data_IF_989425810217
#
_entry.id   IF_989425810217
#
_cell.length_a   1.000
_cell.length_b   1.000
_cell.length_c   1.000
_cell.angle_alpha   90.00
_cell.angle_beta   90.00
_cell.angle_gamma   90.00
#
_symmetry.space_group_name_H-M   'P 1'
#
loop_
_entity.id
_entity.type
_entity.pdbx_description
1 polymer ?
#
# COMPACT_ATOMS: atom_id res chain seq x y z
N UNK A 1 1.40 5.19 10.79
CA UNK A 1 0.13 5.27 10.43
C UNK A 1 -0.17 3.74 10.30
N UNK A 2 -1.56 3.73 10.86
CA UNK A 2 -2.26 2.57 10.65
C UNK A 2 -3.38 2.61 9.63
N UNK A 3 -3.25 1.34 8.91
CA UNK A 3 -4.38 1.37 7.51
C UNK A 3 -4.97 0.27 7.69
N UNK A 4 -6.62 0.20 7.07
CA UNK A 4 -7.02 -1.08 6.73
C UNK A 4 -7.74 -0.52 4.74
N UNK A 5 -6.88 -1.60 4.51
CA UNK A 5 -7.17 -1.46 2.89
C UNK A 5 -8.32 -2.73 2.53
N UNK A 6 -9.36 -2.27 1.74
CA UNK A 6 -10.10 -3.68 2.15
C UNK A 6 -10.76 -3.98 0.20
N UNK A 7 -10.96 -4.69 -0.12
CA UNK A 7 -11.84 -5.08 -1.30
C UNK A 7 -10.60 -4.76 -2.51
N UNK A 8 -9.53 -4.79 -2.52
CA UNK A 8 -8.80 -3.87 -3.65
C UNK A 8 -9.14 -4.80 -5.05
N UNK A 9 -8.85 -4.02 -6.09
CA UNK A 9 -8.87 -4.38 -7.28
C UNK A 9 -7.89 -4.02 -8.50
N UNK A 10 -7.32 -4.39 -9.48
CA UNK A 10 -6.15 -3.87 -9.98
C UNK A 10 -6.52 -4.50 -11.50
N UNK A 11 -6.97 -3.36 -12.54
CA UNK A 11 -7.21 -4.05 -13.71
C UNK A 11 -6.37 -2.88 -14.78
N UNK A 12 -5.45 -3.51 -15.62
CA UNK A 12 -5.35 -3.04 -16.70
C UNK A 12 -4.54 -1.52 -16.21
N UNK A 13 -3.65 -1.70 -15.11
CA UNK A 13 -2.62 -0.70 -14.46
C UNK A 13 -3.18 0.45 -13.60
N UNK A 14 -4.78 -0.04 -13.34
CA UNK A 14 -5.53 1.36 -12.49
C UNK A 14 -6.34 0.32 -10.85
N UNK A 15 -5.38 0.19 -10.21
CA UNK A 15 -5.72 0.16 -8.43
C UNK A 15 -7.02 0.58 -8.37
N UNK A 16 -7.46 0.13 -7.42
CA UNK A 16 -8.93 0.99 -6.41
C UNK A 16 -9.19 -0.61 -5.59
N UNK A 17 -9.52 0.80 -4.06
CA UNK A 17 -9.15 0.45 -3.21
C UNK A 17 -9.70 0.89 -1.94
N UNK A 18 -11.01 0.05 -1.15
CA UNK A 18 -11.76 0.72 -0.02
C UNK A 18 -10.51 1.15 1.19
N UNK A 19 -9.77 2.16 1.23
CA UNK A 19 -9.24 2.48 2.17
C UNK A 19 -9.48 3.27 3.30
N UNK A 20 -9.30 3.34 4.59
CA UNK A 20 -9.33 4.16 5.73
C UNK A 20 -7.70 4.02 6.52
N UNK A 21 -6.76 5.48 6.82
CA UNK A 21 -5.78 5.51 7.53
C UNK A 21 -6.26 6.84 8.64
N UNK A 22 -5.50 6.23 9.70
CA UNK A 22 -5.25 7.10 10.63
C UNK A 22 -3.89 6.89 11.11
N UNK A 23 -3.53 8.34 11.50
CA UNK A 23 -1.95 8.62 12.50
C UNK A 23 -2.19 7.72 13.88
N UNK A 24 -0.96 6.59 14.24
CA UNK A 24 -1.09 6.18 14.91
C UNK A 24 0.65 6.55 15.76
N UNK A 25 0.63 6.67 16.95
CA UNK A 25 2.06 6.78 17.74
C UNK A 25 2.99 5.26 17.61
N UNK A 26 4.12 6.09 16.69
CA UNK A 26 5.36 5.30 16.64
C UNK A 26 5.75 3.81 17.60
N UNK A 27 5.62 4.79 19.25
CA UNK A 27 5.77 3.72 20.11
C UNK A 27 4.70 2.79 20.19
N UNK A 28 3.43 2.80 20.35
CA UNK A 28 2.36 1.65 20.25
C UNK A 28 2.16 1.18 19.06
N UNK A 29 2.51 1.68 17.68
CA UNK A 29 3.23 0.82 16.60
C UNK A 29 3.83 -0.82 16.64
N UNK A 30 5.12 0.42 17.14
CA UNK A 30 6.12 -0.95 17.75
C UNK A 30 5.87 -1.71 18.78
N UNK A 31 4.95 -1.29 19.93
CA UNK A 31 4.62 -2.08 20.97
C UNK A 31 4.00 -3.49 19.98
N UNK A 32 3.04 -3.00 19.16
CA UNK A 32 1.99 -3.80 18.68
C UNK A 32 2.39 -4.69 17.51
N UNK A 33 3.69 -4.23 16.81
CA UNK A 33 4.39 -5.23 16.13
C UNK A 33 5.56 -6.43 16.71
N UNK A 34 5.57 -5.77 18.08
CA UNK A 34 6.96 -6.73 18.90
C UNK A 34 5.75 -7.46 19.69
N UNK A 35 4.78 -7.09 19.99
CA UNK A 35 3.21 -7.90 20.71
C UNK A 35 1.63 -7.73 20.00
N UNK A 36 1.85 -8.67 18.60
CA UNK A 36 0.40 -9.09 18.14
C UNK A 36 -0.98 -8.20 18.92
N UNK A 37 -0.69 -9.07 19.91
CA UNK A 37 -2.19 -9.05 20.61
C UNK A 37 -2.78 -7.83 21.30
N UNK A 38 -1.76 -6.98 21.56
CA UNK A 38 -2.01 -5.81 22.07
C UNK A 38 -2.91 -5.03 21.01
N UNK A 39 -2.88 -4.94 19.75
CA UNK A 39 -3.65 -4.04 18.66
C UNK A 39 -4.80 -3.92 18.99
N UNK A 40 -5.82 -5.03 19.77
CA UNK A 40 -7.08 -5.07 19.80
C UNK A 40 -7.31 -3.92 20.85
N UNK A 41 -6.46 -3.69 21.88
CA UNK A 41 -6.73 -2.91 23.13
C UNK A 41 -6.31 -1.41 22.61
N UNK A 42 -5.85 -1.24 21.22
CA UNK A 42 -5.41 0.27 20.37
C UNK A 42 -6.80 0.89 20.60
N UNK A 43 -6.97 2.00 21.21
CA UNK A 43 -8.08 2.91 20.93
C UNK A 43 -7.99 3.26 19.21
N UNK A 44 -8.18 3.10 18.68
CA UNK A 44 -8.30 3.12 17.32
C UNK A 44 -10.03 3.07 16.24
N UNK A 45 -10.23 4.04 15.89
CA UNK A 45 -11.53 3.70 14.99
C UNK A 45 -11.38 2.99 13.87
N UNK A 46 -10.16 2.24 13.69
CA UNK A 46 -10.07 0.99 12.46
C UNK A 46 -9.78 -0.04 12.96
N UNK A 47 -9.25 0.08 14.43
CA UNK A 47 -9.27 -1.43 14.99
C UNK A 47 -10.71 -1.67 15.59
N UNK A 48 -11.95 -0.85 15.75
CA UNK A 48 -13.16 -1.19 16.01
C UNK A 48 -13.73 -1.39 15.02
N UNK A 49 -13.29 -0.65 13.52
CA UNK A 49 -13.65 -1.62 12.48
C UNK A 49 -13.99 -2.73 12.07
N UNK A 50 -12.06 -2.99 12.09
CA UNK A 50 -12.29 -4.47 12.02
C UNK A 50 -12.86 -5.56 12.80
N UNK A 51 -13.31 -5.11 13.92
CA UNK A 51 -13.97 -5.95 15.19
C UNK A 51 -15.08 -6.08 14.90
N UNK A 52 -15.98 -4.67 14.35
CA UNK A 52 -17.50 -4.68 13.46
C UNK A 52 -17.31 -5.69 13.11
N UNK A 53 -16.33 -5.49 11.34
CA UNK A 53 -16.60 -5.89 10.46
C UNK A 53 -16.61 -7.74 9.98
N UNK A 54 -15.22 -7.86 10.98
CA UNK A 54 -14.91 -9.32 10.57
C UNK A 54 -14.99 -10.04 12.20
N UNK A 55 -15.61 -9.53 13.15
CA UNK A 55 -15.66 -10.03 14.62
C UNK A 55 -14.06 -10.87 15.37
N UNK A 56 -13.18 -9.83 14.60
CA UNK A 56 -12.00 -10.27 15.85
C UNK A 56 -11.37 -8.73 16.39
N UNK A 57 -10.99 -8.76 17.18
CA UNK A 57 -10.99 -7.60 18.17
C UNK A 57 -11.01 -7.55 20.05
N UNK A 58 -10.75 -6.81 20.44
CA UNK A 58 -10.51 -6.78 21.95
C UNK A 58 -9.55 -7.19 22.13
N UNK A 59 -9.22 -7.79 23.78
CA UNK A 59 -7.77 -7.51 24.67
C UNK A 59 -7.28 -9.25 24.37
N UNK A 60 -8.16 -10.07 23.64
CA UNK A 60 -7.79 -11.07 23.36
C UNK A 60 -7.85 -11.62 22.17
N UNK A 61 -7.66 -10.53 20.72
CA UNK A 61 -7.75 -10.96 19.66
C UNK A 61 -6.20 -11.88 18.90
N UNK A 62 -6.55 -12.81 18.39
CA UNK A 62 -5.51 -13.93 18.16
C UNK A 62 -4.83 -13.31 16.80
N UNK A 63 -4.22 -11.56 16.91
CA UNK A 63 -3.58 -11.20 15.85
C UNK A 63 -2.55 -12.19 15.97
N UNK A 64 -1.34 -12.09 14.36
CA UNK A 64 -0.16 -11.88 14.50
C UNK A 64 0.49 -11.30 13.80
N UNK A 65 2.09 -10.76 14.16
CA UNK A 65 2.53 -10.35 12.82
C UNK A 65 2.94 -11.29 11.68
N UNK A 66 2.88 -10.86 10.41
CA UNK A 66 3.17 -11.65 9.14
C UNK A 66 4.48 -10.84 8.49
N UNK A 67 5.38 -10.21 9.51
CA UNK A 67 6.51 -9.88 9.07
C UNK A 67 6.25 -8.07 8.31
N UNK A 68 7.25 -8.22 7.20
CA UNK A 68 6.79 -7.01 6.55
C UNK A 68 8.24 -6.80 5.54
N UNK A 69 8.40 -5.35 4.71
CA UNK A 69 9.30 -5.28 3.69
C UNK A 69 9.03 -3.83 3.57
N UNK A 70 10.30 -3.15 3.17
CA UNK A 70 10.85 -2.18 2.97
C UNK A 70 10.82 -1.16 1.65
N UNK A 71 10.20 -0.32 1.74
CA UNK A 71 9.69 0.85 0.34
C UNK A 71 10.46 2.12 0.91
N UNK A 72 11.67 2.69 0.10
CA UNK A 72 11.77 3.98 -0.40
C UNK A 72 10.93 4.31 -1.42
N UNK A 73 10.25 5.41 -0.86
CA UNK A 73 9.18 6.41 -1.70
C UNK A 73 9.86 7.74 -2.03
N UNK A 74 9.90 8.08 -3.86
CA UNK A 74 10.70 9.43 -3.86
C UNK A 74 9.04 10.14 -4.68
N UNK A 75 8.84 11.30 -4.04
CA UNK A 75 7.81 11.60 -4.85
C UNK A 75 7.89 13.11 -5.23
N UNK A 76 7.16 13.21 -6.76
CA UNK A 76 7.88 14.41 -7.20
C UNK A 76 6.02 14.84 -8.24
N UNK A 77 6.45 16.09 -8.27
CA UNK A 77 5.17 16.56 -8.44
C UNK A 77 5.51 17.51 -10.31
N UNK A 78 4.79 17.14 -10.91
CA UNK A 78 4.06 17.06 -12.15
C UNK A 78 3.58 18.84 -12.54
N UNK A 79 4.29 19.63 -12.31
CA UNK A 79 3.35 20.75 -12.29
C UNK A 79 2.81 20.99 -13.42
N UNK A 80 3.35 20.78 -14.70
CA UNK A 80 2.42 21.08 -16.07
C UNK A 80 1.13 20.18 -15.87
N UNK A 81 0.90 19.47 -15.29
CA UNK A 81 -0.21 18.09 -15.36
C UNK A 81 -1.10 18.52 -13.95
N UNK A 82 -0.56 19.28 -12.96
CA UNK A 82 -1.12 19.23 -11.56
C UNK A 82 -0.81 17.69 -10.42
N UNK A 83 0.33 16.78 -11.57
CA UNK A 83 -0.25 15.78 -10.56
C UNK A 83 1.22 15.49 -9.66
N UNK A 84 0.93 13.76 -8.47
CA UNK A 84 1.95 14.13 -7.69
C UNK A 84 2.32 12.65 -8.39
N UNK A 85 3.47 12.03 -8.35
CA UNK A 85 4.08 10.98 -9.03
C UNK A 85 4.68 10.08 -7.74
N UNK A 86 4.27 9.42 -7.58
CA UNK A 86 5.28 7.90 -6.49
C UNK A 86 6.05 7.37 -7.05
N UNK A 87 7.19 7.27 -6.94
CA UNK A 87 8.33 6.37 -7.37
C UNK A 87 8.48 5.71 -6.35
N UNK A 88 8.93 4.44 -6.45
CA UNK A 88 8.99 3.26 -5.15
C UNK A 88 9.76 2.08 -5.59
N UNK A 89 10.83 2.02 -4.74
CA UNK A 89 11.72 0.99 -4.60
C UNK A 89 11.62 0.32 -3.40
N UNK A 90 10.44 -1.19 -3.74
CA UNK A 90 10.09 -2.09 -2.73
C UNK A 90 11.29 -2.73 -2.76
N UNK A 91 11.96 -3.18 -1.59
CA UNK A 91 12.69 -4.14 -1.35
C UNK A 91 12.52 -5.69 -0.43
N UNK A 92 12.12 -6.82 -0.95
CA UNK A 92 11.65 -7.93 -0.41
C UNK A 92 12.88 -8.72 0.00
N UNK A 93 12.88 -9.80 0.76
CA UNK A 93 14.26 -10.86 0.52
C UNK A 93 14.04 -11.53 -0.24
N UNK A 94 13.17 -11.69 -1.12
CA UNK A 94 13.36 -12.14 -2.52
C UNK A 94 13.22 -11.24 -3.57
N UNK A 95 13.51 -10.38 -3.52
CA UNK A 95 14.14 -9.38 -4.89
C UNK A 95 13.70 -7.68 -4.58
N UNK A 96 13.72 -6.90 -5.87
CA UNK A 96 13.59 -5.42 -5.82
C UNK A 96 12.54 -5.54 -6.89
N UNK A 97 11.71 -4.49 -6.40
CA UNK A 97 10.66 -3.77 -7.53
C UNK A 97 10.44 -2.55 -7.57
N UNK A 98 10.41 -2.02 -8.69
CA UNK A 98 10.14 -0.86 -8.95
C UNK A 98 8.57 -0.70 -9.51
N UNK A 99 7.69 0.62 -9.05
CA UNK A 99 6.25 0.73 -9.54
C UNK A 99 6.57 2.10 -9.51
N UNK A 100 5.80 3.06 -10.58
CA UNK A 100 5.38 4.19 -10.31
C UNK A 100 3.70 4.61 -10.07
N UNK A 101 3.53 5.17 -9.30
CA UNK A 101 1.89 5.46 -8.99
C UNK A 101 1.58 6.72 -8.80
N UNK A 102 0.05 6.92 -9.43
CA UNK A 102 -0.47 8.55 -8.93
C UNK A 102 -1.78 8.46 -8.57
N UNK A 103 -1.74 8.77 -7.44
CA UNK A 103 -3.13 8.95 -6.74
C UNK A 103 -4.17 9.79 -7.45
N UNK A 104 -5.04 9.41 -7.90
CA UNK A 104 -6.47 10.37 -8.89
C UNK A 104 -7.33 9.96 -8.76
N UNK A 105 -8.24 11.10 -8.84
CA UNK A 105 -9.93 10.93 -8.89
C UNK A 105 -10.51 10.51 -10.98
N UNK A 106 -8.96 10.81 -11.63
CA UNK A 106 -9.29 10.60 -13.17
C UNK A 106 -8.19 9.40 -13.74
N UNK A 107 -8.39 8.23 -13.05
CA UNK A 107 -7.10 7.54 -13.39
C UNK A 107 -7.02 7.10 -15.12
N UNK A 108 -8.03 6.75 -15.52
CA UNK A 108 -7.79 6.72 -17.67
C UNK A 108 -6.71 7.71 -17.96
N UNK A 109 -7.07 9.31 -17.74
CA UNK A 109 -6.81 9.99 -18.18
C UNK A 109 -5.22 10.68 -17.25
N UNK A 110 -4.58 10.01 -16.57
CA UNK A 110 -3.37 9.91 -15.40
C UNK A 110 -2.47 8.84 -16.05
N UNK A 111 -3.49 8.02 -16.56
CA UNK A 111 -2.09 6.45 -17.10
C UNK A 111 -2.00 7.16 -18.07
N UNK A 112 -2.52 7.56 -18.93
CA UNK A 112 -2.21 8.12 -20.53
C UNK A 112 -1.14 8.99 -20.18
N UNK A 113 -1.22 10.13 -19.03
CA UNK A 113 -0.05 11.03 -18.88
C UNK A 113 1.24 9.87 -18.43
N UNK A 114 1.29 9.53 -18.20
CA UNK A 114 2.53 8.82 -17.50
C UNK A 114 3.00 7.82 -18.51
N UNK A 115 2.02 6.92 -19.26
CA UNK A 115 2.54 6.28 -20.14
C UNK A 115 3.08 7.00 -21.23
N UNK A 116 2.74 8.01 -21.45
CA UNK A 116 3.59 8.88 -22.65
C UNK A 116 4.41 9.35 -21.87
N UNK A 117 4.91 9.77 -20.34
CA UNK A 117 5.87 10.03 -19.84
C UNK A 117 7.14 9.38 -19.82
N UNK A 118 6.99 7.78 -19.39
CA UNK A 118 7.78 6.99 -19.76
C UNK A 118 8.18 6.54 -21.27
N UNK A 119 7.06 6.52 -22.17
CA UNK A 119 7.68 5.97 -23.57
C UNK A 119 8.57 7.29 -24.03
N UNK A 120 8.54 8.51 -23.93
CA UNK A 120 9.20 9.66 -24.30
C UNK A 120 10.75 9.70 -23.64
N UNK A 121 10.26 9.23 -21.98
CA UNK A 121 12.13 8.64 -21.40
C UNK A 121 12.43 7.74 -21.79
N UNK A 122 12.44 6.60 -23.09
CA UNK A 122 12.50 5.22 -23.04
C UNK A 122 12.39 4.34 -22.01
N UNK A 123 11.91 4.88 -21.01
CA UNK A 123 11.52 3.48 -19.60
C UNK A 123 10.26 2.57 -20.18
N UNK A 124 11.14 1.50 -19.97
CA UNK A 124 10.32 0.22 -20.23
C UNK A 124 9.57 0.05 -18.86
N UNK A 125 7.70 0.06 -19.58
CA UNK A 125 7.04 -0.45 -18.33
C UNK A 125 6.26 -1.44 -18.67
N UNK A 126 5.52 -2.17 -17.27
CA UNK A 126 4.35 -2.92 -17.53
C UNK A 126 3.45 -2.56 -16.55
N UNK A 127 2.12 -2.83 -16.86
CA UNK A 127 0.84 -2.68 -15.95
C UNK A 127 1.24 -3.82 -14.56
N UNK A 128 1.00 -3.04 -13.64
CA UNK A 128 1.28 -4.15 -12.24
C UNK A 128 0.15 -4.73 -12.34
N UNK A 129 -0.25 -5.80 -11.62
CA UNK A 129 -1.28 -6.96 -11.59
C UNK A 129 -1.68 -7.09 -10.15
N UNK A 130 -0.32 -7.10 -9.40
CA UNK A 130 -0.59 -7.25 -7.82
C UNK A 130 0.00 -6.40 -7.20
N UNK A 131 -0.73 -5.97 -5.50
CA UNK A 131 -0.15 -4.78 -4.76
C UNK A 131 1.43 -5.75 -4.06
N UNK A 132 1.79 -4.55 -3.55
CA UNK A 132 3.29 -5.15 -2.55
C UNK A 132 2.74 -6.42 -1.68
N UNK A 133 1.93 -6.00 -1.21
CA UNK A 133 1.88 -7.36 -0.09
C UNK A 133 1.40 -8.37 -0.65
N UNK A 134 0.14 -8.28 -1.82
CA UNK A 134 0.18 -9.83 -2.73
C UNK A 134 1.47 -10.39 -3.05
N UNK A 135 2.60 -9.68 -3.71
CA UNK A 135 3.84 -10.09 -3.67
C UNK A 135 4.64 -10.68 -2.74
N UNK A 136 4.85 -9.71 -1.42
CA UNK A 136 4.93 -10.25 -0.12
C UNK A 136 4.58 -11.26 0.41
N UNK A 137 3.55 -11.60 0.36
CA UNK A 137 2.65 -13.08 0.22
C UNK A 137 3.00 -14.14 -0.18
N UNK A 138 3.14 -13.64 -1.31
CA UNK A 138 3.61 -14.69 -2.52
C UNK A 138 5.24 -15.39 -2.55
N UNK A 139 5.84 -14.96 -1.71
CA UNK A 139 7.16 -15.05 -1.56
C UNK A 139 8.38 -14.63 -2.59
N UNK A 140 7.54 -14.26 -3.85
CA UNK A 140 8.38 -13.96 -5.34
C UNK A 140 7.83 -12.77 -5.87
N UNK A 141 8.70 -12.33 -6.43
CA UNK A 141 8.39 -11.00 -7.93
C UNK A 141 6.96 -11.34 -8.71
N UNK A 142 6.12 -10.64 -8.19
CA UNK A 142 4.38 -10.97 -9.25
C UNK A 142 4.68 -9.65 -9.89
N UNK A 143 4.39 -9.76 -11.31
CA UNK A 143 3.90 -8.93 -12.73
C UNK A 143 2.78 -8.10 -11.55
#
# INVERSE_FOLDING_TARGET
>A
MLALKRRPRIDAGVSRVEEVEEPLDPAIALACAADPARLGGVDSPIVRLVAADYGVGGDAAPFVCLGGFRNTRAVYELEDEGLVLELDETRFDFGTSYELECETAEPDQVKEVLERLLTVAGVPYEYSRSNKFACFMAGKLLP
#
